data_IF_240483028408
#
_entry.id   IF_240483028408
#
_cell.length_a   1.000
_cell.length_b   1.000
_cell.length_c   1.000
_cell.angle_alpha   90.00
_cell.angle_beta   90.00
_cell.angle_gamma   90.00
#
_symmetry.space_group_name_H-M   'P 1'
#
loop_
_entity.id
_entity.type
_entity.pdbx_description
1 polymer ?
#
# COMPACT_ATOMS: atom_id res chain seq x y z
N UNK A 1 49.71 51.76 16.19
CA UNK A 1 49.63 49.95 15.20
C UNK A 1 47.85 49.49 15.57
N UNK A 2 47.11 49.83 15.01
CA UNK A 2 45.69 49.37 15.32
C UNK A 2 45.39 47.69 15.05
N UNK A 3 45.21 46.74 15.94
CA UNK A 3 45.07 45.38 15.65
C UNK A 3 43.20 45.49 14.70
N UNK A 4 43.29 44.63 13.68
CA UNK A 4 42.61 44.87 12.71
C UNK A 4 41.87 43.38 13.19
N UNK A 5 40.73 43.72 13.89
CA UNK A 5 39.48 42.63 14.42
C UNK A 5 38.88 41.79 12.93
N UNK A 6 39.02 40.56 12.62
CA UNK A 6 38.41 39.70 11.59
C UNK A 6 37.11 39.14 11.93
N UNK A 7 35.93 39.85 11.11
CA UNK A 7 34.88 38.85 11.61
C UNK A 7 34.90 37.28 11.02
N UNK A 8 34.96 37.01 11.52
CA UNK A 8 34.49 35.30 10.57
C UNK A 8 33.18 35.36 10.55
N UNK A 9 32.69 35.35 9.95
CA UNK A 9 30.76 35.47 9.61
C UNK A 9 30.70 34.19 8.98
N UNK A 10 30.10 33.05 10.26
CA UNK A 10 29.65 31.82 10.08
C UNK A 10 28.38 31.78 8.93
N UNK A 11 28.54 31.16 8.24
CA UNK A 11 26.90 31.16 7.42
C UNK A 11 27.07 29.82 7.81
N UNK A 12 25.83 29.73 8.53
CA UNK A 12 25.03 28.83 8.56
C UNK A 12 23.83 28.70 7.54
N UNK A 13 24.35 27.43 6.69
CA UNK A 13 23.91 27.17 5.85
C UNK A 13 22.42 26.20 6.85
N UNK A 14 20.97 26.74 6.61
CA UNK A 14 19.94 25.85 6.80
C UNK A 14 20.39 24.64 6.18
N UNK A 15 20.83 23.29 6.73
CA UNK A 15 20.76 22.10 6.55
C UNK A 15 18.66 22.09 6.38
N UNK A 16 18.34 22.09 4.88
CA UNK A 16 16.77 21.50 4.56
C UNK A 16 17.07 19.97 4.48
N UNK A 17 16.59 19.57 5.80
CA UNK A 17 15.60 18.12 5.54
C UNK A 17 14.45 18.26 5.03
N UNK A 18 15.26 17.91 3.98
CA UNK A 18 13.58 17.34 2.83
C UNK A 18 12.88 16.41 3.59
N UNK A 19 11.94 16.38 3.68
CA UNK A 19 11.19 15.20 3.94
C UNK A 19 11.26 13.90 3.89
N UNK A 20 11.41 12.98 4.27
CA UNK A 20 11.56 11.42 3.45
C UNK A 20 10.48 11.58 2.92
N UNK A 21 10.43 11.33 1.53
CA UNK A 21 9.08 10.96 0.73
C UNK A 21 8.57 9.69 1.62
N UNK A 22 7.31 10.15 2.03
CA UNK A 22 6.57 8.59 2.69
C UNK A 22 6.32 8.17 1.57
N UNK A 23 6.33 6.82 0.93
CA UNK A 23 5.82 5.67 0.57
C UNK A 23 4.27 5.66 1.03
N UNK A 24 3.10 6.35 0.52
CA UNK A 24 1.95 5.62 0.84
C UNK A 24 1.90 5.06 -0.05
N UNK A 25 1.19 3.41 1.26
CA UNK A 25 0.01 3.26 -0.07
C UNK A 25 -0.99 3.41 -0.77
N UNK A 26 -1.77 2.53 -1.33
CA UNK A 26 -3.78 3.24 -1.37
C UNK A 26 -3.45 4.14 -0.33
N UNK A 27 -3.98 5.33 -1.09
CA UNK A 27 -4.49 6.43 0.00
C UNK A 27 -5.31 6.24 0.71
N UNK A 28 -5.78 7.10 1.81
CA UNK A 28 -6.88 6.76 2.69
C UNK A 28 -7.90 6.39 2.24
N UNK A 29 -8.60 6.83 0.98
CA UNK A 29 -9.92 6.84 -0.08
C UNK A 29 -9.61 4.81 -0.30
N UNK A 30 -8.65 4.68 -1.04
CA UNK A 30 -8.65 3.29 -1.18
C UNK A 30 -8.57 2.07 0.21
N UNK A 31 -8.15 2.47 0.72
CA UNK A 31 -8.05 1.72 2.29
C UNK A 31 -9.02 1.16 2.77
N UNK A 32 -9.81 2.47 2.90
CA UNK A 32 -11.22 2.43 3.19
C UNK A 32 -11.82 2.25 2.25
N UNK A 33 -12.24 1.89 0.99
CA UNK A 33 -13.04 1.43 0.17
C UNK A 33 -12.80 -0.08 0.38
N UNK A 34 -11.36 -0.45 -0.02
CA UNK A 34 -11.36 -1.96 -0.31
C UNK A 34 -11.54 -2.48 1.23
N UNK A 35 -11.14 -2.01 2.49
CA UNK A 35 -12.00 -2.61 4.03
C UNK A 35 -13.75 -2.52 3.95
N UNK A 36 -14.19 -1.76 3.68
CA UNK A 36 -15.48 -1.28 3.45
C UNK A 36 -16.12 -2.72 2.73
N UNK A 37 -15.25 -2.56 1.64
CA UNK A 37 -15.74 -3.81 0.67
C UNK A 37 -15.77 -5.17 1.26
N UNK A 38 -14.57 -5.45 1.40
CA UNK A 38 -14.53 -6.77 2.19
C UNK A 38 -15.28 -7.15 3.52
N UNK A 39 -15.53 -6.19 4.83
CA UNK A 39 -16.62 -5.96 5.55
C UNK A 39 -18.25 -6.52 5.09
N UNK A 40 -18.28 -6.07 4.07
CA UNK A 40 -19.72 -6.09 3.25
C UNK A 40 -19.69 -7.85 2.92
N UNK A 41 -18.80 -8.28 2.37
CA UNK A 41 -18.70 -10.04 1.81
C UNK A 41 -18.65 -10.72 3.59
N UNK A 42 -19.17 -10.24 4.73
CA UNK A 42 -18.69 -10.81 6.29
C UNK A 42 -20.48 -11.26 6.54
N UNK A 43 -20.08 -12.53 6.99
CA UNK A 43 -21.85 -12.72 7.84
C UNK A 43 -21.57 -11.80 9.22
N UNK A 44 -23.19 -11.69 9.50
CA UNK A 44 -23.68 -10.54 10.91
C UNK A 44 -22.52 -11.04 12.05
N UNK A 45 -22.55 -12.43 12.04
CA UNK A 45 -21.79 -12.66 13.34
C UNK A 45 -20.19 -12.70 12.94
N UNK A 46 -19.69 -12.69 11.91
CA UNK A 46 -18.19 -12.55 11.20
C UNK A 46 -18.11 -11.00 11.67
N UNK A 47 -18.98 -10.22 10.99
CA UNK A 47 -18.75 -8.30 11.19
C UNK A 47 -18.59 -7.95 12.98
N UNK A 48 -19.59 -8.62 13.67
CA UNK A 48 -19.73 -8.77 15.24
C UNK A 48 -18.51 -9.00 15.67
N UNK A 49 -17.90 -10.34 15.25
CA UNK A 49 -16.56 -10.64 16.05
C UNK A 49 -15.63 -9.46 15.58
N UNK A 50 -15.83 -9.21 14.36
CA UNK A 50 -14.53 -7.88 13.72
C UNK A 50 -14.86 -6.98 14.66
N UNK A 51 -15.30 -6.28 14.11
CA UNK A 51 -15.44 -4.96 15.52
C UNK A 51 -15.53 -4.91 16.89
N UNK A 52 -15.64 -6.76 17.85
CA UNK A 52 -15.37 -6.76 19.00
C UNK A 52 -13.85 -6.95 19.18
N UNK A 53 -12.93 -7.12 18.08
CA UNK A 53 -11.34 -7.37 18.41
C UNK A 53 -11.45 -5.78 18.23
N UNK A 54 -11.71 -5.06 17.24
CA UNK A 54 -11.05 -4.11 16.73
C UNK A 54 -11.10 -2.88 18.03
N UNK A 55 -12.80 -2.59 18.64
CA UNK A 55 -12.65 -2.30 19.90
C UNK A 55 -11.65 -2.61 20.84
N UNK A 56 -11.04 -3.25 21.18
CA UNK A 56 -9.70 -3.81 22.25
C UNK A 56 -8.29 -3.32 20.97
N UNK A 57 -8.57 -2.36 20.16
CA UNK A 57 -7.40 -1.57 19.91
C UNK A 57 -7.09 -0.53 20.64
N UNK A 58 -5.49 -0.48 21.32
CA UNK A 58 -4.81 0.90 22.15
C UNK A 58 -5.28 2.00 22.06
N UNK A 59 -5.28 2.50 20.87
CA UNK A 59 -5.65 3.75 20.12
C UNK A 59 -6.96 3.99 19.61
N UNK A 60 -7.83 2.69 20.06
CA UNK A 60 -9.55 3.07 19.63
C UNK A 60 -10.30 4.20 19.85
N UNK A 61 -9.78 4.87 21.20
CA UNK A 61 -10.57 6.12 21.17
C UNK A 61 -9.76 7.60 20.86
N UNK A 62 -8.65 7.39 20.55
CA UNK A 62 -8.18 9.04 19.63
C UNK A 62 -8.09 8.35 18.13
N UNK A 63 -7.72 7.28 17.67
CA UNK A 63 -7.34 6.77 16.49
C UNK A 63 -8.93 6.99 15.72
N UNK A 64 -10.13 6.15 15.99
CA UNK A 64 -11.09 6.04 15.29
C UNK A 64 -12.06 6.52 15.72
N UNK A 65 -11.94 7.62 15.65
CA UNK A 65 -13.11 8.68 15.72
C UNK A 65 -13.82 9.32 14.80
N UNK A 66 -14.76 8.71 14.68
CA UNK A 66 -15.82 8.66 12.82
C UNK A 66 -15.89 10.42 13.08
N UNK A 67 -16.07 10.67 11.70
CA UNK A 67 -16.52 12.30 11.62
C UNK A 67 -17.81 12.23 11.86
N UNK A 68 -18.49 13.71 12.80
CA UNK A 68 -19.55 14.08 13.16
C UNK A 68 -20.51 13.78 12.17
N UNK A 69 -20.21 14.52 11.37
CA UNK A 69 -21.02 14.31 9.69
C UNK A 69 -21.43 12.75 9.12
N UNK A 70 -21.22 11.88 9.45
CA UNK A 70 -21.80 10.81 9.24
C UNK A 70 -23.00 10.36 9.55
N UNK A 71 -24.30 10.03 8.38
CA UNK A 71 -25.11 10.29 8.40
C UNK A 71 -26.32 9.07 9.14
N UNK A 72 -25.86 7.90 9.45
CA UNK A 72 -26.24 7.09 9.82
C UNK A 72 -25.19 5.88 10.47
N UNK A 73 -25.41 5.18 11.53
CA UNK A 73 -24.60 4.01 11.85
C UNK A 73 -23.93 3.03 10.98
N UNK A 74 -24.76 2.56 9.79
CA UNK A 74 -24.22 1.95 8.81
C UNK A 74 -22.77 2.73 8.18
N UNK A 75 -22.84 3.92 7.98
CA UNK A 75 -21.79 4.47 7.19
C UNK A 75 -20.64 4.74 8.50
N UNK A 76 -20.97 4.92 9.84
CA UNK A 76 -20.47 4.89 11.19
C UNK A 76 -19.51 3.38 11.01
N UNK A 77 -20.15 2.71 11.33
CA UNK A 77 -19.32 1.17 11.11
C UNK A 77 -18.60 1.24 9.77
N UNK A 78 -18.94 1.72 8.81
CA UNK A 78 -17.92 1.40 7.33
C UNK A 78 -17.00 2.13 7.45
N UNK A 79 -16.90 3.55 8.58
CA UNK A 79 -16.25 4.39 8.45
C UNK A 79 -14.93 3.22 8.94
N UNK A 80 -15.68 2.97 10.62
CA UNK A 80 -14.54 3.06 11.32
C UNK A 80 -14.09 1.49 11.00
N UNK A 81 -14.05 0.78 10.24
CA UNK A 81 -13.95 -0.79 9.47
C UNK A 81 -12.75 0.21 8.66
N UNK A 82 -13.33 0.90 7.70
CA UNK A 82 -12.40 1.83 6.36
C UNK A 82 -11.26 2.16 7.06
N UNK A 83 -11.32 2.69 8.59
CA UNK A 83 -10.05 3.55 9.20
C UNK A 83 -9.56 2.22 9.68
N UNK A 84 -9.80 0.63 10.01
CA UNK A 84 -9.09 0.18 10.44
C UNK A 84 -7.93 -0.43 9.32
N UNK A 85 -8.18 -0.18 8.05
CA UNK A 85 -7.37 -0.45 6.96
C UNK A 85 -6.73 0.54 6.90
N UNK A 86 -6.94 1.78 7.29
CA UNK A 86 -6.20 3.02 7.26
C UNK A 86 -4.89 3.14 8.39
N UNK A 87 -5.11 2.74 9.31
CA UNK A 87 -4.82 3.15 10.78
C UNK A 87 -3.33 2.50 10.39
N UNK A 88 -2.44 1.60 10.26
CA UNK A 88 -1.11 1.82 10.18
C UNK A 88 -0.26 2.95 9.06
N UNK A 89 -0.76 3.52 8.35
CA UNK A 89 -0.64 5.09 7.37
C UNK A 89 -0.84 6.35 8.62
N UNK A 90 -1.49 6.44 9.29
CA UNK A 90 -1.86 6.67 10.62
C UNK A 90 -1.37 6.69 11.79
N UNK A 91 -0.61 5.70 11.89
CA UNK A 91 0.40 5.25 13.35
C UNK A 91 1.51 5.91 12.86
N UNK A 92 1.84 6.04 11.41
CA UNK A 92 3.44 6.33 11.28
C UNK A 92 4.20 7.33 12.01
N UNK A 93 3.35 8.43 12.51
CA UNK A 93 3.61 9.51 13.65
C UNK A 93 4.45 8.95 15.14
N UNK A 94 3.92 7.29 15.00
CA UNK A 94 4.04 6.81 16.61
C UNK A 94 5.54 5.79 16.36
N UNK A 95 6.57 6.25 16.67
CA UNK A 95 7.20 4.98 16.39
C UNK A 95 7.54 3.56 16.99
N UNK A 96 6.13 3.21 18.05
CA UNK A 96 5.98 1.93 18.39
C UNK A 96 5.70 1.45 17.29
N UNK A 97 4.53 1.70 16.68
CA UNK A 97 4.00 1.64 15.62
C UNK A 97 4.28 1.82 14.02
N UNK A 98 5.22 2.10 14.03
CA UNK A 98 5.80 2.46 12.38
C UNK A 98 6.68 1.00 11.79
N UNK A 99 6.36 0.58 10.88
CA UNK A 99 6.92 -0.46 10.09
C UNK A 99 7.43 0.09 8.78
N UNK A 100 8.14 0.63 8.23
CA UNK A 100 8.39 1.48 6.78
C UNK A 100 8.10 0.25 6.24
N UNK A 101 8.98 -0.57 6.05
CA UNK A 101 9.28 -2.05 5.26
C UNK A 101 8.23 -2.55 4.90
N UNK A 102 7.43 -3.16 6.27
CA UNK A 102 5.81 -3.66 6.04
C UNK A 102 5.15 -3.60 4.80
N UNK A 103 5.16 -2.23 4.27
CA UNK A 103 4.28 -1.73 3.04
C UNK A 103 4.52 -2.16 1.68
N UNK A 104 5.76 -3.00 1.53
CA UNK A 104 6.46 -3.02 0.07
C UNK A 104 6.85 -4.39 0.20
N UNK A 105 7.18 -5.02 -1.18
CA UNK A 105 7.96 -6.29 -1.32
C UNK A 105 9.27 -5.40 -2.03
N UNK A 106 10.55 -6.60 -1.79
CA UNK A 106 11.74 -6.37 -2.36
C UNK A 106 11.50 -7.28 -3.81
N UNK A 107 12.87 -6.80 -4.63
CA UNK A 107 12.72 -7.44 -5.58
C UNK A 107 12.36 -6.78 -7.32
N UNK A 108 12.37 -7.01 -8.49
CA UNK A 108 12.12 -6.73 -9.55
C UNK A 108 10.78 -6.97 -9.88
N UNK A 109 9.69 -6.04 -10.33
CA UNK A 109 9.06 -6.37 -11.16
C UNK A 109 9.14 -6.01 -12.76
N UNK A 110 10.16 -5.18 -12.99
CA UNK A 110 10.84 -5.44 -14.42
C UNK A 110 12.10 -5.16 -14.20
N UNK A 111 13.29 -5.86 -15.24
CA UNK A 111 13.99 -5.77 -15.57
C UNK A 111 14.36 -5.19 -17.09
N UNK A 112 15.50 -3.66 -16.99
CA UNK A 112 15.79 -3.96 -18.49
C UNK A 112 17.28 -3.35 -18.22
N UNK A 113 18.03 -4.18 -19.31
CA UNK A 113 19.64 -4.52 -20.01
C UNK A 113 20.08 -5.22 -18.96
N UNK A 114 21.48 -5.51 -18.85
CA UNK A 114 22.60 -6.44 -18.61
C UNK A 114 22.12 -7.00 -16.52
N UNK A 115 21.82 -7.94 -16.59
CA UNK A 115 21.21 -8.28 -15.03
C UNK A 115 22.38 -8.21 -14.15
N UNK A 116 23.65 -8.56 -14.75
CA UNK A 116 24.90 -8.28 -13.96
C UNK A 116 25.49 -6.86 -13.53
N UNK A 117 24.61 -5.85 -14.35
CA UNK A 117 24.88 -4.40 -14.08
C UNK A 117 23.96 -3.77 -12.72
N UNK A 118 22.89 -4.35 -12.39
CA UNK A 118 21.75 -4.01 -11.98
C UNK A 118 22.20 -4.48 -10.46
N UNK A 119 21.84 -3.79 -9.56
CA UNK A 119 21.91 -4.61 -8.09
C UNK A 119 20.44 -4.83 -7.31
N UNK A 120 19.88 -5.94 -8.10
CA UNK A 120 18.49 -6.27 -7.81
C UNK A 120 18.44 -7.03 -6.19
N UNK A 121 17.81 -6.61 -5.73
CA UNK A 121 17.67 -7.57 -3.81
C UNK A 121 17.04 -8.54 -4.52
N UNK A 122 17.07 -9.69 -3.73
CA UNK A 122 16.70 -10.69 -3.31
C UNK A 122 15.11 -10.86 -2.51
N UNK A 123 14.17 -11.24 -3.28
CA UNK A 123 12.99 -11.35 -2.30
C UNK A 123 12.83 -11.85 -1.13
N UNK A 124 12.25 -11.43 -0.41
CA UNK A 124 12.16 -12.00 1.30
C UNK A 124 12.02 -13.21 1.11
N UNK A 125 12.74 -13.78 2.25
CA UNK A 125 12.52 -15.27 2.34
C UNK A 125 11.17 -15.35 3.17
N UNK A 126 11.01 -16.58 3.71
CA UNK A 126 10.00 -16.72 4.93
C UNK A 126 9.97 -15.93 6.26
N UNK A 127 9.20 -16.11 7.25
CA UNK A 127 8.69 -15.06 7.84
C UNK A 127 10.09 -15.52 8.81
N UNK A 128 10.60 -14.66 9.78
CA UNK A 128 11.47 -15.52 10.75
C UNK A 128 11.24 -15.63 12.29
N UNK A 129 11.96 -16.62 12.44
CA UNK A 129 11.22 -17.29 13.74
C UNK A 129 11.65 -16.40 14.97
N UNK A 130 10.75 -16.33 15.65
CA UNK A 130 10.78 -14.93 16.71
C UNK A 130 10.34 -14.08 16.31
N UNK A 131 9.69 -13.57 14.79
CA UNK A 131 9.59 -12.31 14.55
C UNK A 131 7.73 -11.68 15.90
N UNK A 132 8.06 -10.92 15.77
CA UNK A 132 6.74 -10.19 16.48
C UNK A 132 6.25 -8.66 15.45
N UNK A 133 4.72 -8.63 16.69
CA UNK A 133 4.53 -6.79 15.82
C UNK A 133 5.43 -5.77 15.57
N UNK A 134 6.77 -6.13 16.86
CA UNK A 134 7.98 -4.90 16.77
C UNK A 134 8.74 -5.03 16.16
N UNK A 135 9.11 -6.06 15.16
CA UNK A 135 9.89 -6.91 14.15
C UNK A 135 10.04 -5.78 13.07
N UNK A 136 10.78 -5.04 12.43
CA UNK A 136 11.13 -3.86 11.72
C UNK A 136 11.18 -4.30 10.45
N UNK A 137 11.85 -4.97 10.17
CA UNK A 137 12.21 -5.55 8.87
C UNK A 137 11.81 -6.23 8.11
N UNK A 138 10.67 -6.78 8.39
CA UNK A 138 9.92 -7.82 7.80
C UNK A 138 9.38 -6.79 6.43
N UNK A 139 8.97 -7.55 5.34
CA UNK A 139 8.36 -7.00 4.55
C UNK A 139 7.15 -7.48 4.04
N UNK A 140 6.25 -7.09 2.86
CA UNK A 140 4.94 -7.19 2.93
C UNK A 140 4.64 -8.48 3.21
N UNK A 141 4.81 -9.41 2.48
CA UNK A 141 4.04 -10.93 2.35
C UNK A 141 4.52 -11.60 4.18
N UNK A 142 5.62 -11.70 4.48
CA UNK A 142 6.03 -11.71 5.95
C UNK A 142 5.36 -11.25 7.02
N UNK A 143 4.89 -9.56 7.10
CA UNK A 143 4.29 -9.16 7.70
C UNK A 143 2.50 -9.68 7.73
N UNK A 144 1.95 -10.03 6.53
CA UNK A 144 0.81 -10.88 6.48
C UNK A 144 0.76 -12.11 7.05
N UNK A 145 1.88 -12.74 6.97
CA UNK A 145 1.88 -13.94 7.54
C UNK A 145 2.39 -14.24 9.32
N UNK A 146 2.54 -12.79 9.35
CA UNK A 146 2.91 -12.74 11.25
C UNK A 146 1.49 -12.25 11.87
N UNK A 147 0.84 -11.14 10.87
CA UNK A 147 -0.10 -10.36 11.65
C UNK A 147 -1.53 -11.71 11.77
N UNK A 148 -1.62 -12.84 10.55
CA UNK A 148 -2.70 -13.64 10.68
C UNK A 148 -2.36 -14.48 11.44
N UNK A 149 -1.04 -15.12 11.82
CA UNK A 149 -0.84 -15.67 12.91
C UNK A 149 -1.25 -15.25 14.47
N UNK A 150 -1.05 -13.84 14.73
CA UNK A 150 -1.52 -12.94 15.91
C UNK A 150 -2.59 -13.27 16.43
N UNK A 151 -3.38 -12.76 14.96
CA UNK A 151 -5.06 -12.30 15.06
C UNK A 151 -5.37 -14.05 15.26
N UNK A 152 -5.33 -15.21 14.78
CA UNK A 152 -6.08 -16.06 14.87
C UNK A 152 -5.54 -16.63 16.30
N UNK A 153 -4.86 -16.35 16.93
CA UNK A 153 -4.28 -16.59 17.95
C UNK A 153 -4.96 -16.40 19.07
N UNK A 154 -5.87 -16.84 19.85
CA UNK A 154 -6.63 -16.48 21.15
C UNK A 154 -5.86 -16.13 22.43
N UNK A 155 -4.87 -17.13 22.60
CA UNK A 155 -4.04 -16.19 23.68
C UNK A 155 -3.17 -15.74 23.69
N UNK A 156 -2.95 -14.66 22.09
CA UNK A 156 -2.44 -13.24 22.32
C UNK A 156 -3.21 -12.37 23.08
N UNK A 157 -2.75 -11.14 23.59
CA UNK A 157 -3.26 -10.10 24.33
C UNK A 157 -4.23 -9.19 23.26
N UNK A 158 -5.74 -8.93 23.87
CA UNK A 158 -6.69 -8.23 22.91
C UNK A 158 -6.30 -7.19 21.88
N UNK A 159 -5.06 -6.75 22.64
CA UNK A 159 -4.44 -4.96 21.93
C UNK A 159 -3.88 -5.64 20.78
N UNK A 160 -3.02 -6.95 20.77
CA UNK A 160 -2.19 -7.05 19.66
C UNK A 160 -3.25 -8.20 18.67
N UNK A 161 -3.85 -8.38 18.90
CA UNK A 161 -5.07 -9.39 17.95
C UNK A 161 -5.42 -7.93 16.91
N UNK A 162 -5.99 -6.46 17.91
CA UNK A 162 -6.42 -5.67 17.73
C UNK A 162 -5.62 -4.87 16.10
N UNK A 163 -4.22 -4.73 16.39
CA UNK A 163 -3.17 -4.43 16.00
C UNK A 163 -2.99 -5.08 14.82
N UNK A 164 -3.10 -6.13 14.81
CA UNK A 164 -2.87 -7.36 13.68
C UNK A 164 -3.98 -7.33 12.93
N UNK A 165 -4.96 -7.52 13.18
CA UNK A 165 -6.41 -7.37 12.30
C UNK A 165 -6.44 -5.42 11.29
N UNK A 166 -5.42 -4.38 11.74
CA UNK A 166 -5.61 -3.45 11.36
C UNK A 166 -4.45 -3.38 10.01
N UNK A 167 -3.21 -4.16 10.54
CA UNK A 167 -2.17 -4.26 9.66
C UNK A 167 -2.63 -5.05 8.98
N UNK A 168 -3.57 -6.39 8.87
CA UNK A 168 -4.27 -7.45 7.67
C UNK A 168 -4.81 -6.44 6.98
N UNK A 169 -5.88 -5.70 7.48
CA UNK A 169 -6.60 -5.12 6.69
C UNK A 169 -5.62 -3.46 5.58
N UNK A 170 -4.60 -2.83 6.14
CA UNK A 170 -3.81 -2.52 5.45
C UNK A 170 -2.80 -3.25 4.06
N UNK A 171 -2.00 -4.15 4.98
CA UNK A 171 -1.00 -5.03 4.06
C UNK A 171 -1.61 -5.96 2.53
N UNK A 172 -3.27 -6.37 3.18
CA UNK A 172 -3.48 -7.00 1.80
C UNK A 172 -4.40 -6.08 0.73
N UNK A 173 -4.90 -4.84 1.04
CA UNK A 173 -4.51 -3.85 0.35
C UNK A 173 -3.78 -3.45 -0.63
N UNK A 174 -2.03 -3.12 0.27
CA UNK A 174 -1.16 -2.57 -0.31
C UNK A 174 -0.66 -3.90 -1.59
N UNK A 175 -0.49 -5.13 -1.32
CA UNK A 175 -0.27 -5.86 -2.01
C UNK A 175 -1.15 -6.50 -3.65
N UNK A 176 -1.97 -5.79 -3.21
CA UNK A 176 -3.04 -5.46 -4.36
C UNK A 176 -2.59 -4.22 -5.24
N UNK A 177 -1.67 -3.10 -4.59
CA UNK A 177 -1.41 -1.91 -5.13
C UNK A 177 0.21 -2.64 -5.94
N UNK A 178 0.51 -1.94 -7.49
CA UNK A 178 0.88 -2.70 -8.17
C UNK A 178 2.52 -2.12 -8.27
N UNK A 179 2.71 -1.00 -7.71
CA UNK A 179 4.07 -0.53 -7.20
C UNK A 179 4.42 -0.83 -5.75
N UNK A 180 3.65 -1.52 -5.47
CA UNK A 180 4.21 -1.92 -3.48
C UNK A 180 4.85 -3.21 -3.98
N UNK A 181 4.91 -4.28 -5.30
CA UNK A 181 4.93 -5.76 -5.38
C UNK A 181 6.35 -5.66 -6.08
N UNK A 182 7.24 -4.42 -5.86
CA UNK A 182 8.58 -4.51 -6.30
C UNK A 182 8.77 -3.36 -7.43
N UNK A 183 10.13 -3.14 -7.74
CA UNK A 183 10.57 -1.78 -8.91
C UNK A 183 11.05 -2.12 -9.96
N UNK A 184 11.10 -1.23 -10.71
CA UNK A 184 11.57 -1.45 -11.96
C UNK A 184 13.48 -0.97 -11.92
N UNK A 185 14.09 -1.90 -12.46
CA UNK A 185 15.61 -2.03 -12.66
C UNK A 185 15.94 -1.54 -14.01
N UNK A 186 16.44 -0.51 -14.42
CA UNK A 186 16.89 -0.14 -16.02
C UNK A 186 18.36 0.28 -15.92
N UNK A 187 19.22 -0.27 -16.77
CA UNK A 187 20.64 0.09 -16.73
C UNK A 187 20.32 1.04 -17.65
N UNK A 188 20.96 2.01 -17.01
CA UNK A 188 21.88 4.00 -17.49
C UNK A 188 20.52 4.51 -16.72
N UNK A 189 19.62 4.41 -15.86
CA UNK A 189 18.62 4.96 -15.25
C UNK A 189 18.42 4.56 -13.50
N UNK A 190 18.38 3.27 -13.49
CA UNK A 190 18.02 2.88 -12.02
C UNK A 190 18.43 1.21 -11.81
N UNK A 191 19.98 1.75 -11.79
CA UNK A 191 20.65 0.31 -11.46
C UNK A 191 21.03 0.14 -9.62
N UNK A 192 20.69 1.02 -8.72
CA UNK A 192 20.90 0.69 -7.46
C UNK A 192 20.05 -0.16 -6.79
N UNK A 193 20.64 -0.84 -5.47
CA UNK A 193 19.55 -1.55 -5.02
C UNK A 193 17.90 -1.35 -4.87
N UNK A 194 17.82 0.07 -5.02
CA UNK A 194 15.93 0.68 -4.64
C UNK A 194 15.29 0.67 -5.87
N UNK A 195 15.93 0.53 -7.26
CA UNK A 195 15.20 0.42 -8.67
C UNK A 195 15.23 1.93 -8.80
N UNK A 196 13.63 1.77 -9.27
CA UNK A 196 12.89 3.17 -8.96
C UNK A 196 11.95 2.99 -7.95
N UNK A 197 12.06 2.67 -7.13
CA UNK A 197 11.90 2.93 -5.79
C UNK A 197 10.10 1.94 -5.43
N UNK A 198 9.62 1.44 -6.69
CA UNK A 198 8.01 1.34 -6.91
C UNK A 198 7.41 2.49 -7.77
N UNK A 199 8.25 3.13 -9.05
CA UNK A 199 7.70 3.87 -9.13
C UNK A 199 7.95 5.51 -8.75
N UNK A 200 8.37 5.38 -7.92
CA UNK A 200 8.51 6.70 -6.75
C UNK A 200 9.84 7.81 -7.23
N UNK A 201 10.54 7.39 -7.97
CA UNK A 201 11.77 7.80 -8.92
C UNK A 201 11.27 8.78 -10.38
N UNK A 202 9.97 8.30 -10.60
CA UNK A 202 9.89 8.48 -12.38
C UNK A 202 8.09 9.82 -11.99
N UNK A 203 8.80 11.36 -12.20
CA UNK A 203 8.48 12.30 -12.09
C UNK A 203 6.86 12.36 -12.59
N UNK A 204 5.58 12.86 -12.17
CA UNK A 204 4.39 13.48 -13.07
C UNK A 204 4.00 14.51 -13.01
N UNK A 205 3.49 15.00 -14.07
CA UNK A 205 2.18 16.23 -14.30
C UNK A 205 1.14 15.96 -12.92
N UNK A 206 0.52 14.54 -12.88
CA UNK A 206 -0.65 14.17 -12.55
C UNK A 206 -0.62 14.76 -10.95
N UNK A 207 0.50 14.13 -10.72
CA UNK A 207 1.02 13.62 -8.74
C UNK A 207 2.51 13.89 -9.11
N UNK A 208 2.89 13.86 -7.88
CA UNK A 208 4.23 14.22 -7.42
C UNK A 208 5.32 13.37 -8.67
N UNK A 209 4.77 11.97 -8.45
CA UNK A 209 5.39 11.16 -9.07
C UNK A 209 4.16 10.02 -9.86
N UNK A 210 4.78 8.70 -10.43
CA UNK A 210 4.06 7.42 -10.42
C UNK A 210 3.30 6.78 -9.61
N UNK A 211 4.45 6.46 -8.48
CA UNK A 211 3.99 6.03 -7.07
C UNK A 211 2.80 6.67 -6.73
N UNK A 212 2.16 7.69 -6.36
CA UNK A 212 1.67 8.75 -6.06
C UNK A 212 0.39 8.80 -6.62
N UNK A 213 0.70 9.06 -7.73
CA UNK A 213 -0.58 8.62 -9.14
C UNK A 213 -1.45 7.38 -8.71
N UNK A 214 -0.74 6.29 -8.92
CA UNK A 214 -1.11 4.94 -8.23
C UNK A 214 -2.02 4.99 -6.64
N UNK A 215 -1.20 5.34 -6.10
CA UNK A 215 -2.22 5.86 -4.44
C UNK A 215 -3.57 6.13 -4.80
N UNK A 216 -3.43 7.02 -5.11
CA UNK A 216 -4.18 7.98 -5.29
C UNK A 216 -5.43 7.84 -6.11
N UNK A 217 -5.46 7.13 -7.09
CA UNK A 217 -6.14 6.93 -8.25
C UNK A 217 -7.76 6.69 -7.23
N UNK A 218 -7.79 5.80 -6.42
CA UNK A 218 -9.29 5.73 -5.57
C UNK A 218 -9.85 6.14 -5.10
N UNK A 219 -8.71 7.37 -4.57
CA UNK A 219 -9.40 8.39 -4.28
C UNK A 219 -8.22 9.07 -3.16
N UNK A 220 -7.95 10.20 -2.59
CA UNK A 220 -6.83 10.78 -1.95
C UNK A 220 -7.26 11.07 -0.65
N UNK A 221 -8.15 11.15 -0.32
CA UNK A 221 -8.55 11.24 0.91
C UNK A 221 -10.10 10.50 1.81
N UNK A 222 -10.41 10.06 2.31
CA UNK A 222 -11.84 10.12 2.79
C UNK A 222 -12.97 10.85 2.64
N UNK A 223 -13.52 10.74 1.47
CA UNK A 223 -14.64 11.98 1.27
C UNK A 223 -15.97 11.09 0.86
N UNK A 224 -17.22 10.68 2.19
CA UNK A 224 -18.49 10.10 1.64
C UNK A 224 -18.93 10.25 0.30
N UNK A 225 -18.78 10.85 -0.47
CA UNK A 225 -19.84 10.77 -1.10
C UNK A 225 -18.97 10.21 -2.47
N UNK A 226 -17.60 9.84 -2.95
CA UNK A 226 -16.73 9.71 -3.38
C UNK A 226 -16.43 8.09 -3.21
N UNK A 227 -16.78 7.72 -1.48
CA UNK A 227 -16.78 6.36 -1.27
C UNK A 227 -17.98 5.66 -1.62
N UNK A 228 -18.77 6.17 -1.07
CA UNK A 228 -20.29 5.71 -1.52
C UNK A 228 -20.30 5.17 -3.03
N UNK A 229 -20.19 5.80 -3.56
CA UNK A 229 -20.05 5.86 -4.84
C UNK A 229 -19.26 5.08 -5.54
N UNK A 230 -17.75 4.70 -5.04
CA UNK A 230 -16.63 3.44 -5.61
C UNK A 230 -17.00 2.04 -5.24
N UNK A 231 -17.74 2.20 -3.53
CA UNK A 231 -18.15 0.84 -2.84
C UNK A 231 -19.78 0.42 -4.37
N UNK A 232 -20.53 1.27 -3.89
CA UNK A 232 -21.83 0.95 -5.01
C UNK A 232 -20.92 0.06 -6.39
N UNK A 233 -20.29 0.84 -7.07
CA UNK A 233 -19.84 0.20 -8.17
C UNK A 233 -19.55 -1.10 -8.05
N UNK A 234 -18.56 -1.33 -7.16
CA UNK A 234 -18.01 -2.66 -7.03
C UNK A 234 -19.22 -3.78 -6.16
N UNK A 235 -19.83 -3.20 -5.23
CA UNK A 235 -20.86 -4.02 -4.95
C UNK A 235 -22.19 -4.45 -6.06
N UNK A 236 -22.44 -3.53 -6.82
CA UNK A 236 -23.48 -4.29 -7.80
C UNK A 236 -22.93 -4.50 -8.91
N UNK A 237 -22.21 -4.37 -9.03
CA UNK A 237 -21.36 -5.01 -10.71
C UNK A 237 -21.12 -6.35 -10.28
N UNK A 238 -21.69 -7.31 -11.57
CA UNK A 238 -21.72 -8.77 -11.77
C UNK A 238 -20.10 -9.34 -12.32
N UNK A 239 -19.74 -8.13 -13.22
CA UNK A 239 -18.48 -8.55 -13.58
C UNK A 239 -17.34 -8.36 -12.34
N UNK A 240 -17.28 -7.17 -11.55
CA UNK A 240 -16.01 -7.24 -10.46
C UNK A 240 -16.52 -8.26 -9.47
N UNK A 241 -17.90 -8.49 -9.14
CA UNK A 241 -18.16 -9.73 -8.76
C UNK A 241 -17.57 -10.95 -9.01
N UNK A 242 -17.63 -11.42 -10.20
CA UNK A 242 -17.00 -12.66 -10.67
C UNK A 242 -15.05 -12.57 -10.60
N UNK A 243 -14.73 -11.35 -10.76
CA UNK A 243 -13.25 -10.87 -10.58
C UNK A 243 -12.80 -11.48 -9.30
N UNK A 244 -13.76 -10.71 -8.11
CA UNK A 244 -13.25 -11.06 -6.69
C UNK A 244 -13.33 -12.83 -6.42
N UNK A 245 -14.65 -13.63 -6.85
CA UNK A 245 -15.02 -14.94 -6.86
C UNK A 245 -13.61 -15.70 -7.49
N UNK A 246 -13.78 -15.36 -8.22
CA UNK A 246 -12.67 -15.90 -9.08
C UNK A 246 -11.19 -15.60 -8.65
N UNK A 247 -11.04 -14.52 -7.95
CA UNK A 247 -9.78 -13.79 -6.66
C UNK A 247 -9.44 -15.16 -5.70
N UNK A 248 -10.51 -15.48 -5.42
CA UNK A 248 -10.21 -16.34 -4.19
C UNK A 248 -10.29 -17.67 -4.34
N UNK A 249 -11.01 -18.15 -5.50
CA UNK A 249 -11.28 -19.46 -6.06
C UNK A 249 -9.74 -20.38 -6.16
N UNK A 250 -9.31 -19.57 -6.86
CA UNK A 250 -8.12 -20.03 -7.17
C UNK A 250 -7.16 -20.95 -6.72
N UNK A 251 -6.04 -21.40 -6.74
CA UNK A 251 -5.28 -22.44 -6.01
C UNK A 251 -4.22 -21.24 -5.37
N UNK A 252 -4.36 -21.38 -3.93
CA UNK A 252 -3.52 -19.99 -3.48
C UNK A 252 -3.59 -19.23 -3.47
N UNK A 253 -5.51 -18.57 -3.59
CA UNK A 253 -6.05 -17.68 -3.78
C UNK A 253 -5.50 -16.68 -2.68
N UNK A 254 -5.26 -17.16 -1.27
CA UNK A 254 -5.41 -16.75 -0.01
C UNK A 254 -3.86 -16.44 -0.10
N UNK A 255 -2.90 -16.82 -0.43
CA UNK A 255 -1.28 -16.54 -0.93
C UNK A 255 -1.00 -15.23 -1.03
N UNK A 256 -0.44 -14.52 -0.24
CA UNK A 256 0.55 -13.13 -0.38
C UNK A 256 1.43 -13.07 -1.25
N UNK A 257 1.63 -14.55 -1.73
CA UNK A 257 3.03 -14.60 -2.78
C UNK A 257 2.60 -14.35 -4.60
N UNK A 258 0.94 -14.92 -4.06
CA UNK A 258 0.12 -14.79 -5.45
C UNK A 258 -0.35 -13.87 -5.47
N UNK A 259 -0.38 -12.70 -4.62
CA UNK A 259 -1.11 -11.58 -4.78
C UNK A 259 -0.38 -10.54 -5.24
N UNK A 260 1.51 -10.88 -4.80
CA UNK A 260 2.43 -10.12 -5.32
C UNK A 260 3.29 -10.36 -6.49
N UNK A 261 2.78 -11.54 -6.87
CA UNK A 261 3.15 -12.02 -8.19
C UNK A 261 2.24 -10.98 -9.65
N UNK A 262 0.93 -11.12 -8.98
CA UNK A 262 -0.40 -10.64 -9.76
C UNK A 262 -0.27 -8.65 -10.44
N UNK A 263 0.32 -8.49 -8.68
CA UNK A 263 0.53 -6.81 -8.76
C UNK A 263 2.23 -6.63 -9.48
N UNK A 264 2.87 -7.49 -9.43
CA UNK A 264 4.51 -7.44 -10.44
C UNK A 264 3.54 -7.26 -11.62
N UNK A 265 3.16 -8.29 -12.39
CA UNK A 265 2.52 -8.21 -13.80
C UNK A 265 1.55 -7.31 -14.00
N UNK A 266 0.41 -6.62 -12.89
CA UNK A 266 0.17 -6.05 -13.38
C UNK A 266 1.10 -4.11 -13.53
N UNK A 267 2.31 -4.03 -12.56
CA UNK A 267 2.96 -3.17 -12.60
C UNK A 267 4.27 -3.06 -14.24
N UNK A 268 3.96 -4.08 -14.80
CA UNK A 268 4.93 -4.31 -16.20
C UNK A 268 3.94 -3.81 -16.88
N UNK A 269 2.42 -4.30 -17.31
CA UNK A 269 1.52 -4.24 -18.27
C UNK A 269 0.74 -3.09 -18.07
N UNK A 270 0.83 -2.18 -16.98
CA UNK A 270 -0.05 -1.17 -16.73
C UNK A 270 0.46 0.39 -16.17
N UNK A 271 1.59 -0.11 -15.21
CA UNK A 271 2.51 1.05 -14.68
C UNK A 271 3.45 1.47 -15.74
N UNK A 272 4.36 -0.14 -16.32
CA UNK A 272 5.73 0.87 -16.59
C UNK A 272 5.16 0.45 -18.34
N UNK A 273 3.99 1.25 -18.84
CA UNK A 273 3.60 1.36 -20.49
C UNK A 273 4.73 1.76 -20.93
N UNK A 274 4.90 1.33 -22.74
CA UNK A 274 5.51 1.71 -23.69
C UNK A 274 5.45 3.23 -23.44
N UNK A 275 4.61 4.50 -23.11
CA UNK A 275 4.71 5.43 -22.84
C UNK A 275 5.72 6.28 -21.93
N UNK A 276 5.86 4.92 -20.76
CA UNK A 276 6.69 5.71 -19.90
C UNK A 276 7.68 4.96 -20.04
N UNK A 277 8.59 3.53 -20.27
CA UNK A 277 9.63 3.86 -20.56
C UNK A 277 10.19 4.37 -21.90
N UNK A 278 9.19 5.12 -22.90
CA UNK A 278 10.11 5.11 -23.88
C UNK A 278 10.58 6.57 -23.44
N UNK A 279 9.66 7.12 -22.23
CA UNK A 279 10.51 8.77 -21.53
C UNK A 279 11.69 8.18 -20.85
N UNK A 280 12.33 7.02 -20.42
CA UNK A 280 13.07 6.74 -19.44
C UNK A 280 14.25 6.38 -20.24
N UNK A 281 13.64 6.19 -21.58
CA UNK A 281 15.28 5.65 -22.55
C UNK A 281 15.62 6.75 -22.79
N UNK A 282 15.24 7.90 -22.90
CA UNK A 282 16.31 9.21 -23.06
C UNK A 282 17.31 9.50 -21.98
N UNK A 283 16.70 8.89 -20.90
CA UNK A 283 18.04 9.09 -20.19
C UNK A 283 19.14 7.81 -20.26
N UNK A 284 18.50 6.60 -20.33
CA UNK A 284 19.38 5.48 -20.40
C UNK A 284 19.90 5.93 -21.67
N UNK A 285 19.86 6.54 -22.34
CA UNK A 285 20.87 6.75 -24.22
C UNK A 285 21.92 7.94 -23.44
N UNK A 286 21.69 8.70 -22.49
CA UNK A 286 22.38 9.96 -21.98
C UNK A 286 22.02 10.97 -22.28
N UNK A 287 20.93 11.07 -23.12
CA UNK A 287 20.21 12.37 -23.24
C UNK A 287 19.77 13.35 -22.62
N UNK A 288 19.63 12.68 -21.32
CA UNK A 288 19.52 13.82 -20.04
C UNK A 288 20.19 12.98 -18.66
N UNK A 289 20.32 13.92 -17.73
CA UNK A 289 20.63 13.07 -16.71
C UNK A 289 19.51 12.82 -15.79
N UNK A 290 18.50 12.98 -15.76
CA UNK A 290 17.44 12.58 -15.32
C UNK A 290 16.07 12.10 -15.58
N UNK A 291 15.12 11.64 -15.40
CA UNK A 291 13.78 11.28 -15.90
C UNK A 291 12.44 12.33 -15.99
N UNK A 292 12.76 12.81 -16.54
CA UNK A 292 11.38 14.01 -17.31
C UNK A 292 10.10 14.09 -16.67
N UNK A 293 9.58 15.25 -16.49
CA UNK A 293 8.20 15.20 -15.69
C UNK A 293 7.36 14.60 -16.50
N UNK A 294 6.61 13.38 -16.71
CA UNK A 294 5.88 13.02 -17.63
C UNK A 294 4.36 13.75 -17.70
N UNK A 295 4.04 14.01 -18.36
CA UNK A 295 2.41 14.26 -18.97
C UNK A 295 1.90 13.01 -19.07
N UNK A 296 1.30 12.59 -18.69
CA UNK A 296 0.34 10.90 -19.17
C UNK A 296 -1.15 10.77 -19.94
N UNK A 297 -0.80 10.09 -20.83
CA UNK A 297 -2.52 10.13 -21.48
C UNK A 297 -3.50 9.95 -20.99
N UNK A 298 -4.73 10.55 -21.58
CA UNK A 298 -5.76 10.19 -20.77
C UNK A 298 -6.26 8.60 -20.88
N UNK A 299 -5.85 8.25 -22.35
CA UNK A 299 -6.03 6.61 -22.17
C UNK A 299 -5.42 5.95 -21.02
N UNK A 300 -3.99 6.44 -20.61
CA UNK A 300 -3.10 5.81 -19.29
C UNK A 300 -3.75 5.85 -18.46
N UNK A 301 -4.42 7.27 -17.64
CA UNK A 301 -5.28 7.32 -16.70
C UNK A 301 -6.46 6.68 -16.86
N UNK A 302 -7.71 6.20 -17.80
CA UNK A 302 -8.62 5.91 -17.86
C UNK A 302 -8.17 3.86 -17.66
N UNK A 303 -7.13 3.86 -18.34
CA UNK A 303 -6.71 2.54 -18.13
C UNK A 303 -6.40 2.32 -16.50
N UNK A 304 -4.96 2.86 -16.00
CA UNK A 304 -5.11 3.08 -14.74
C UNK A 304 -6.16 3.09 -13.75
N UNK A 305 -7.04 2.89 -13.89
CA UNK A 305 -8.48 3.49 -13.14
C UNK A 305 -9.08 2.19 -13.27
N UNK A 306 -9.13 1.46 -14.05
CA UNK A 306 -9.80 0.23 -14.36
C UNK A 306 -9.56 -0.84 -13.71
N UNK A 307 -7.66 -0.96 -13.89
CA UNK A 307 -6.92 -2.10 -13.11
C UNK A 307 -6.74 -1.60 -11.94
N UNK A 308 -6.93 -0.34 -10.97
CA UNK A 308 -7.12 0.03 -10.00
C UNK A 308 -8.15 -0.36 -9.08
N UNK A 309 -9.25 -0.54 -9.54
CA UNK A 309 -10.86 -1.32 -9.29
C UNK A 309 -10.84 -2.24 -9.32
N UNK A 310 -10.25 -3.16 -9.86
CA UNK A 310 -10.24 -4.28 -10.56
C UNK A 310 -9.06 -5.08 -9.14
N UNK A 311 -7.83 -4.17 -8.65
CA UNK A 311 -7.09 -4.98 -7.68
C UNK A 311 -7.60 -4.58 -6.46
N UNK A 312 -8.45 -3.30 -6.47
CA UNK A 312 -8.99 -3.18 -5.41
C UNK A 312 -10.19 -4.47 -4.70
N UNK A 313 -10.63 -4.55 -5.81
CA UNK A 313 -11.70 -5.29 -5.02
C UNK A 313 -11.33 -7.19 -5.48
N UNK A 314 -10.32 -7.44 -5.88
CA UNK A 314 -9.60 -8.93 -5.71
C UNK A 314 -8.66 -8.43 -4.11
N UNK A 315 -8.66 -8.01 -3.62
CA UNK A 315 -8.00 -7.28 -2.58
C UNK A 315 -8.97 -7.26 -1.45
N UNK A 316 -10.34 -6.63 -1.80
CA UNK A 316 -11.47 -6.78 -0.90
C UNK A 316 -11.90 -7.96 -0.58
N UNK A 317 -11.87 -8.97 -2.00
CA UNK A 317 -12.49 -10.16 -1.47
C UNK A 317 -11.46 -11.70 -0.48
N UNK A 318 -10.29 -11.23 -1.25
CA UNK A 318 -9.23 -11.78 -0.24
C UNK A 318 -8.72 -11.04 1.13
N UNK A 319 -9.29 -9.90 1.40
CA UNK A 319 -9.29 -9.33 2.92
C UNK A 319 -10.04 -10.13 3.81
N UNK A 320 -11.41 -10.25 3.17
CA UNK A 320 -12.63 -11.00 3.44
C UNK A 320 -12.67 -12.30 3.82
N UNK A 321 -11.49 -13.05 2.97
CA UNK A 321 -11.42 -14.64 3.21
C UNK A 321 -10.21 -14.62 3.99
N UNK A 322 -8.95 -13.87 4.05
CA UNK A 322 -8.59 -13.84 5.87
C UNK A 322 -9.19 -13.50 6.75
N UNK A 323 -9.79 -12.83 6.87
CA UNK A 323 -10.55 -12.18 8.10
C UNK A 323 -11.49 -13.50 8.58
N UNK A 324 -12.13 -14.27 8.03
CA UNK A 324 -13.02 -15.17 8.08
C UNK A 324 -11.91 -16.39 8.68
N UNK A 325 -10.93 -16.86 7.87
CA UNK A 325 -10.15 -17.90 8.42
C UNK A 325 -9.20 -17.53 10.05
N UNK A 326 -8.93 -16.22 9.91
CA UNK A 326 -8.42 -15.60 11.12
C UNK A 326 -9.39 -15.42 12.53
N UNK A 327 -10.27 -15.06 12.22
CA UNK A 327 -11.50 -15.28 13.31
C UNK A 327 -12.68 -16.28 13.34
N UNK A 328 -12.81 -17.13 12.28
CA UNK A 328 -13.39 -18.40 12.35
C UNK A 328 -13.02 -19.27 13.11
N UNK A 329 -11.62 -19.32 13.47
CA UNK A 329 -11.11 -20.45 14.01
C UNK A 329 -11.52 -20.84 15.57
N UNK A 330 -12.41 -21.72 15.93
CA UNK A 330 -12.59 -21.91 17.26
C UNK A 330 -11.90 -23.35 17.63
#
# INVERSE_FOLDING_TARGET
>A
MKPLNRLIALLLIPLFILPSQLCLAWSEGGHHLIAAVAFSLLTENERAELLAVLKEHPRFAEDFVPPEKLPNEEERIRWLVGRSGYWPDVARKQPIYHRSTWHYELGASLILGEKSKLAVPDRPGALPSGATLETQELHIAQAIGLCRKVLSDKSQSAADRAIALCWIGHLVADAHQPCHAGSLYMEGVFEKKDGDRGANSIPTKQRQNMHALWDQILGEDFALRTMRRRYAEIVTSSELRAVGEQAVGVSGGLDPQVWLEESRKAAVEHVYTQEVLQSLSVVARGLAEKPQVLTLSEEYLKNAGRVAQRRATEGAYRLAGVWKECLGQQ
#
